data_IF_352490712958
#
_entry.id   IF_352490712958
#
_cell.length_a   1.000
_cell.length_b   1.000
_cell.length_c   1.000
_cell.angle_alpha   90.00
_cell.angle_beta   90.00
_cell.angle_gamma   90.00
#
_symmetry.space_group_name_H-M   'P 1'
#
loop_
_entity.id
_entity.type
_entity.pdbx_description
1 polymer ?
#
# COMPACT_ATOMS: atom_id res chain seq x y z
N UNK A 1 -2.08 21.72 -15.23
CA UNK A 1 -2.48 21.15 -14.23
C UNK A 1 -2.16 21.88 -13.19
N UNK A 2 -1.05 22.65 -12.14
CA UNK A 2 -1.72 23.83 -11.18
C UNK A 2 -2.92 24.58 -11.68
N UNK A 3 -3.44 25.27 -13.06
CA UNK A 3 -4.60 25.65 -12.97
C UNK A 3 -5.98 25.21 -12.82
N UNK A 4 -5.77 24.13 -13.06
CA UNK A 4 -7.03 23.21 -12.62
C UNK A 4 -7.05 22.33 -11.19
N UNK A 5 -6.16 22.66 -10.67
CA UNK A 5 -6.40 21.93 -9.40
C UNK A 5 -6.94 23.32 -7.96
N UNK A 6 -7.56 22.72 -7.03
CA UNK A 6 -8.32 23.65 -6.27
C UNK A 6 -7.03 24.48 -5.59
N UNK A 7 -7.06 25.50 -5.06
CA UNK A 7 -6.39 26.22 -4.23
C UNK A 7 -5.74 25.61 -2.96
N UNK A 8 -6.01 24.53 -2.76
CA UNK A 8 -5.69 23.83 -1.61
C UNK A 8 -5.99 22.47 -1.81
N UNK A 9 -4.85 21.48 -1.34
CA UNK A 9 -5.20 20.12 -1.91
C UNK A 9 -4.40 19.40 -0.94
N UNK A 10 -4.97 18.15 -0.39
CA UNK A 10 -4.77 17.07 0.38
C UNK A 10 -3.58 16.36 -0.21
N UNK A 11 -2.53 15.92 0.55
CA UNK A 11 -1.49 14.65 0.53
C UNK A 11 -1.52 13.74 1.12
N UNK A 12 -1.86 13.05 0.50
CA UNK A 12 -2.35 11.26 1.32
C UNK A 12 -0.72 11.19 1.98
N UNK A 13 -0.92 10.73 2.99
CA UNK A 13 0.75 10.33 3.70
C UNK A 13 1.34 9.15 3.43
N UNK A 14 0.56 8.28 2.68
CA UNK A 14 1.08 7.12 2.05
C UNK A 14 2.47 6.96 1.33
N UNK A 15 2.19 7.84 0.06
CA UNK A 15 3.08 7.42 -0.69
C UNK A 15 3.94 9.34 -0.91
N UNK A 16 3.31 10.01 -0.27
CA UNK A 16 3.38 11.95 -0.29
C UNK A 16 2.89 12.38 -1.86
N UNK A 17 1.84 11.63 -2.49
CA UNK A 17 1.59 11.88 -3.67
C UNK A 17 0.37 12.71 -4.14
N UNK A 18 0.35 13.04 -4.59
CA UNK A 18 -0.89 13.89 -5.44
C UNK A 18 -1.07 13.55 -6.37
N UNK A 19 -2.50 13.13 -6.94
CA UNK A 19 -2.84 12.74 -8.05
C UNK A 19 -3.37 13.11 -9.21
N UNK A 20 -3.45 13.47 -10.31
CA UNK A 20 -3.78 14.02 -10.94
C UNK A 20 -4.42 13.38 -12.59
N UNK A 21 -5.23 13.43 -13.11
CA UNK A 21 -6.09 13.63 -13.62
C UNK A 21 -6.91 14.60 -14.59
N UNK A 22 -6.84 15.18 -16.21
CA UNK A 22 -6.80 15.92 -17.02
C UNK A 22 -6.68 15.89 -18.60
N UNK A 23 -7.48 16.09 -19.57
CA UNK A 23 -7.58 16.01 -21.37
C UNK A 23 -6.51 17.11 -21.57
N UNK A 24 -5.70 16.53 -22.24
CA UNK A 24 -4.48 17.28 -23.03
C UNK A 24 -5.37 17.03 -24.57
N UNK A 25 -6.37 17.99 -25.44
CA UNK A 25 -6.81 17.41 -26.29
C UNK A 25 -7.62 17.02 -26.49
N UNK A 26 -7.43 15.05 -27.14
CA UNK A 26 -7.68 14.06 -27.39
C UNK A 26 -7.25 13.30 -26.40
N UNK A 27 -5.79 13.42 -25.40
CA UNK A 27 -5.72 12.57 -24.93
C UNK A 27 -5.82 12.68 -23.14
N UNK A 28 -5.95 11.66 -22.59
CA UNK A 28 -6.05 11.94 -20.79
C UNK A 28 -4.93 11.21 -20.03
N UNK A 29 -4.22 12.62 -19.70
CA UNK A 29 -3.06 12.06 -18.93
C UNK A 29 -3.45 12.45 -17.65
N UNK A 30 -2.49 10.88 -17.03
CA UNK A 30 -2.98 10.76 -15.35
C UNK A 30 -1.82 11.00 -14.65
N UNK A 31 -1.34 11.12 -13.71
CA UNK A 31 0.29 11.47 -12.78
C UNK A 31 0.21 11.32 -11.28
N UNK A 32 1.21 11.76 -11.11
CA UNK A 32 1.48 12.31 -9.53
C UNK A 32 2.09 13.58 -9.50
N UNK A 33 1.98 14.11 -8.62
CA UNK A 33 3.32 14.86 -8.04
C UNK A 33 3.49 14.20 -6.49
N UNK A 34 4.94 14.24 -6.35
CA UNK A 34 5.76 13.20 -4.89
C UNK A 34 6.46 14.27 -4.16
N UNK A 35 6.28 14.90 -3.07
CA UNK A 35 6.60 15.39 -2.59
C UNK A 35 7.39 14.93 -0.92
N UNK A 36 8.18 13.62 -1.41
CA UNK A 36 9.48 13.14 -0.72
C UNK A 36 10.62 14.27 -0.35
N UNK A 37 10.65 14.78 -1.68
CA UNK A 37 12.34 15.48 -1.06
C UNK A 37 11.84 17.22 -1.35
N UNK A 38 10.18 17.36 -0.37
CA UNK A 38 9.84 18.68 -0.59
C UNK A 38 10.94 19.37 0.57
N UNK A 39 11.52 19.21 1.39
CA UNK A 39 12.13 19.77 2.22
C UNK A 39 13.53 20.35 1.16
N UNK A 40 14.16 19.59 0.46
CA UNK A 40 15.11 19.83 -0.39
C UNK A 40 14.38 21.09 -1.71
N UNK A 41 13.28 21.34 -1.49
CA UNK A 41 12.55 22.22 -2.54
C UNK A 41 12.64 21.47 -3.80
N UNK A 42 12.40 19.97 -3.87
CA UNK A 42 12.25 19.66 -5.29
C UNK A 42 11.11 18.43 -5.56
N UNK A 43 10.51 18.84 -6.35
CA UNK A 43 9.04 18.47 -6.68
C UNK A 43 9.61 17.32 -7.66
N UNK A 44 8.52 15.94 -7.58
CA UNK A 44 8.94 15.09 -8.47
C UNK A 44 7.65 15.06 -8.90
N UNK A 45 7.82 14.68 -10.64
CA UNK A 45 6.46 14.51 -11.22
C UNK A 45 6.49 13.40 -12.34
N UNK A 46 5.59 12.26 -11.77
CA UNK A 46 5.45 11.29 -13.15
C UNK A 46 3.94 10.96 -13.66
N UNK A 47 3.99 11.14 -15.17
CA UNK A 47 2.38 11.10 -15.96
C UNK A 47 2.64 10.42 -16.90
N UNK A 48 1.58 9.68 -17.70
CA UNK A 48 1.20 9.14 -18.29
C UNK A 48 0.34 9.56 -19.20
N UNK A 49 0.12 8.79 -20.91
CA UNK A 49 -0.91 8.94 -21.06
C UNK A 49 -2.24 7.13 -21.32
N UNK A 50 -3.22 7.56 -20.62
CA UNK A 50 -4.26 6.53 -20.28
C UNK A 50 -4.61 5.80 -21.90
N UNK A 51 -3.94 6.64 -22.78
CA UNK A 51 -4.49 5.61 -23.95
C UNK A 51 -3.08 5.23 -24.80
N UNK A 52 -2.05 5.49 -24.32
CA UNK A 52 -0.85 4.41 -24.22
C UNK A 52 0.11 4.85 -23.51
N UNK A 53 0.25 3.78 -22.59
CA UNK A 53 1.16 3.49 -21.40
C UNK A 53 2.43 3.57 -21.68
N UNK A 54 2.62 2.96 -22.30
CA UNK A 54 4.36 2.95 -23.15
C UNK A 54 5.01 4.73 -23.10
N UNK A 55 4.03 5.61 -22.82
CA UNK A 55 4.11 6.87 -23.13
C UNK A 55 3.97 7.37 -21.54
N UNK A 56 5.18 6.71 -20.90
CA UNK A 56 5.49 7.37 -19.39
C UNK A 56 6.43 8.64 -19.20
N UNK A 57 6.42 9.24 -18.51
CA UNK A 57 7.55 10.29 -17.99
C UNK A 57 7.24 11.00 -16.79
N UNK A 58 8.78 10.75 -16.25
CA UNK A 58 8.89 11.28 -14.83
C UNK A 58 10.31 12.27 -14.83
N UNK A 59 10.40 13.72 -14.14
CA UNK A 59 11.65 13.98 -13.51
C UNK A 59 11.22 14.91 -12.41
N UNK A 60 12.16 15.17 -11.87
CA UNK A 60 12.57 15.99 -10.69
C UNK A 60 12.75 17.88 -11.45
N UNK A 61 12.00 18.36 -10.57
CA UNK A 61 11.84 20.04 -10.86
C UNK A 61 12.02 20.51 -9.51
N UNK A 62 13.24 21.81 -10.18
CA UNK A 62 13.14 22.53 -9.08
C UNK A 62 13.16 24.42 -9.29
N UNK A 63 13.94 25.12 -8.43
CA UNK A 63 13.31 26.60 -8.69
C UNK A 63 14.34 26.76 -10.95
N UNK A 64 15.32 26.00 -10.96
CA UNK A 64 15.90 26.29 -12.32
C UNK A 64 15.10 25.55 -12.95
N UNK A 65 13.97 24.93 -12.96
CA UNK A 65 12.72 24.71 -14.18
C UNK A 65 11.83 25.51 -14.21
N UNK A 66 12.06 26.56 -12.89
CA UNK A 66 10.87 27.57 -12.64
C UNK A 66 9.82 27.01 -12.09
N UNK A 67 9.80 26.14 -11.42
CA UNK A 67 8.95 25.53 -10.20
C UNK A 67 9.50 26.01 -9.20
N UNK A 68 8.52 26.44 -7.88
CA UNK A 68 9.60 27.03 -6.73
C UNK A 68 8.61 26.38 -5.76
N UNK A 69 9.25 25.58 -4.86
CA UNK A 69 8.18 24.82 -3.80
C UNK A 69 8.95 25.60 -2.77
N UNK A 70 8.25 25.92 -1.84
CA UNK A 70 8.13 26.85 -0.78
C UNK A 70 7.18 26.49 0.63
N UNK A 71 8.14 26.17 1.34
CA UNK A 71 7.35 25.54 2.94
C UNK A 71 6.22 26.74 3.56
N UNK A 72 5.09 26.46 3.25
CA UNK A 72 4.23 27.70 4.18
C UNK A 72 4.07 27.56 5.41
N UNK A 73 4.14 26.45 5.96
CA UNK A 73 3.74 26.09 7.57
C UNK A 73 4.60 24.65 7.63
N UNK A 74 4.34 23.87 8.73
CA UNK A 74 4.15 22.18 8.95
C UNK A 74 3.54 21.45 8.37
N UNK A 75 4.01 20.46 7.40
CA UNK A 75 3.86 19.90 6.43
C UNK A 75 2.85 20.71 4.97
N UNK A 76 2.96 22.02 5.09
CA UNK A 76 2.04 22.34 3.98
C UNK A 76 3.49 23.52 3.18
N UNK A 77 2.79 23.16 1.94
CA UNK A 77 4.31 23.76 0.49
C UNK A 77 3.20 24.20 -0.17
N UNK A 78 4.09 25.33 -0.51
CA UNK A 78 3.70 26.80 -1.94
C UNK A 78 4.25 25.47 -2.62
N UNK A 79 3.10 25.12 -3.80
CA UNK A 79 4.02 24.78 -5.04
C UNK A 79 3.30 26.26 -6.45
N UNK A 80 4.72 26.75 -6.77
CA UNK A 80 4.58 28.08 -7.91
C UNK A 80 4.84 27.48 -9.56
N UNK A 81 4.24 27.79 -10.28
CA UNK A 81 4.82 27.65 -11.87
C UNK A 81 3.99 29.02 -12.45
N UNK A 82 5.00 29.71 -13.52
CA UNK A 82 3.79 30.72 -14.47
C UNK A 82 3.04 31.54 -13.81
N UNK A 83 3.47 32.17 -12.65
CA UNK A 83 2.75 33.08 -11.75
C UNK A 83 1.29 32.53 -11.34
N UNK A 84 1.01 30.83 -11.28
CA UNK A 84 0.06 30.22 -10.30
C UNK A 84 1.05 29.82 -8.87
N UNK A 85 -0.22 30.11 -7.93
CA UNK A 85 0.63 29.23 -7.17
C UNK A 85 -0.76 28.08 -6.47
N UNK A 86 0.24 27.29 -5.72
CA UNK A 86 -1.00 26.09 -5.23
C UNK A 86 -0.47 25.99 -3.72
N UNK A 87 -1.35 25.73 -2.66
CA UNK A 87 -1.46 25.03 -1.51
C UNK A 87 -1.73 23.26 -1.37
N UNK A 88 -0.14 22.37 -1.11
CA UNK A 88 -0.16 21.25 -0.77
C UNK A 88 0.12 21.03 0.56
N UNK A 89 -1.09 20.44 1.35
CA UNK A 89 -0.93 19.96 2.59
C UNK A 89 -0.41 18.18 2.56
N UNK A 90 0.09 17.33 3.18
CA UNK A 90 0.80 16.35 3.45
C UNK A 90 0.50 16.17 4.85
N UNK A 91 -0.92 15.48 5.05
CA UNK A 91 -0.98 14.71 5.81
C UNK A 91 -0.22 14.03 6.41
N UNK A 92 0.33 14.46 7.85
CA UNK A 92 0.48 12.85 8.39
C UNK A 92 -0.10 12.05 9.69
N UNK A 93 -0.12 11.13 9.26
CA UNK A 93 -1.00 10.14 10.16
C UNK A 93 -0.47 10.68 11.99
N UNK A 94 -1.93 10.81 12.36
CA UNK A 94 -1.24 10.91 14.29
C UNK A 94 -1.13 9.28 14.59
N UNK A 95 0.01 9.34 15.21
CA UNK A 95 1.03 8.50 15.87
C UNK A 95 0.23 7.76 17.02
N UNK A 96 -0.54 7.45 17.85
CA UNK A 96 -1.33 6.71 18.74
C UNK A 96 -1.09 5.60 18.65
N UNK A 97 -0.53 4.80 19.69
CA UNK A 97 -0.26 3.65 19.49
C UNK A 97 -1.87 2.55 19.51
N UNK A 98 -2.57 1.99 18.69
CA UNK A 98 -3.92 1.61 18.69
C UNK A 98 -3.87 0.18 19.84
N UNK A 99 -5.41 0.56 20.49
CA UNK A 99 -5.89 -0.88 21.13
C UNK A 99 -6.35 -2.06 20.52
N UNK A 100 -5.38 -2.22 19.75
CA UNK A 100 -5.91 -3.23 18.51
C UNK A 100 -4.63 -4.33 18.88
N UNK A 101 -3.67 -3.88 19.30
CA UNK A 101 -2.40 -5.05 19.31
C UNK A 101 -2.79 -6.18 20.13
N UNK A 102 -2.50 -7.31 19.16
CA UNK A 102 -3.23 -8.70 20.25
C UNK A 102 -1.27 -8.84 20.68
N UNK A 103 -1.21 -9.95 21.22
CA UNK A 103 0.02 -10.61 22.03
C UNK A 103 0.81 -10.92 20.83
N UNK A 104 2.30 -10.60 20.73
CA UNK A 104 3.42 -11.04 19.59
C UNK A 104 3.44 -9.90 19.06
N UNK A 105 2.54 -9.27 18.40
CA UNK A 105 2.42 -7.77 17.31
C UNK A 105 3.34 -6.64 18.11
N UNK A 106 3.96 -6.29 17.26
CA UNK A 106 4.36 -5.29 17.42
C UNK A 106 3.63 -3.52 16.19
N UNK A 107 3.55 -2.53 17.05
CA UNK A 107 2.89 -1.33 16.03
C UNK A 107 3.77 -0.90 15.10
N UNK A 108 3.94 -0.99 14.05
CA UNK A 108 4.35 -0.07 13.01
C UNK A 108 3.82 1.43 12.43
N UNK A 109 3.19 1.20 11.60
CA UNK A 109 2.83 3.15 11.18
C UNK A 109 1.22 2.77 11.36
N UNK A 110 0.60 3.74 11.12
CA UNK A 110 -0.78 4.08 11.05
C UNK A 110 -0.97 4.51 9.16
N UNK A 111 -1.78 4.36 8.49
CA UNK A 111 -1.32 4.12 7.40
C UNK A 111 -3.25 4.87 7.22
N UNK A 112 -2.96 5.42 5.86
CA UNK A 112 -4.33 6.62 5.67
C UNK A 112 -3.54 5.88 3.93
N UNK A 113 -4.03 4.93 3.45
CA UNK A 113 -4.24 4.60 2.14
C UNK A 113 -5.27 5.35 0.85
N UNK A 114 -4.67 5.51 -0.11
CA UNK A 114 -4.94 6.64 -1.10
C UNK A 114 -6.56 6.10 -1.57
N UNK A 115 -7.27 5.08 -1.24
CA UNK A 115 -8.53 3.83 -1.33
C UNK A 115 -8.92 5.19 -0.10
N UNK A 116 -8.96 6.14 0.45
CA UNK A 116 -9.57 6.70 2.16
C UNK A 116 -9.78 5.26 3.19
N UNK A 117 -9.06 4.24 2.91
CA UNK A 117 -9.48 3.14 4.20
C UNK A 117 -8.05 3.93 5.04
N UNK A 118 -8.05 3.59 6.51
CA UNK A 118 -7.20 3.64 7.53
C UNK A 118 -6.81 2.30 7.90
N UNK A 119 -5.27 1.92 7.50
CA UNK A 119 -4.99 0.64 8.46
C UNK A 119 -4.08 0.85 9.75
N UNK A 120 -3.59 0.03 10.67
CA UNK A 120 -2.60 0.15 11.50
C UNK A 120 -2.06 -0.82 10.72
N UNK A 121 -0.64 -0.87 10.16
CA UNK A 121 0.23 -1.71 9.73
C UNK A 121 1.23 -2.50 11.43
N UNK A 122 1.15 -3.51 11.24
CA UNK A 122 1.61 -4.54 12.13
C UNK A 122 2.67 -5.51 12.16
N UNK A 123 3.29 -5.32 12.70
CA UNK A 123 4.86 -6.58 12.37
C UNK A 123 4.29 -7.73 13.45
N UNK A 124 4.31 -9.00 13.09
CA UNK A 124 4.02 -10.40 14.05
C UNK A 124 5.13 -10.85 13.67
N UNK A 125 6.10 -11.11 14.62
CA UNK A 125 7.58 -11.46 14.63
C UNK A 125 7.67 -13.36 14.57
N UNK A 126 6.66 -13.32 14.72
CA UNK A 126 6.37 -15.12 14.39
C UNK A 126 5.09 -15.39 13.57
N UNK A 127 5.30 -15.18 12.19
CA UNK A 127 6.12 -16.07 11.48
C UNK A 127 7.06 -15.27 10.89
N UNK A 128 7.10 -13.42 11.26
CA UNK A 128 7.98 -12.73 10.84
C UNK A 128 6.86 -12.34 9.22
N UNK A 129 5.85 -11.22 9.89
CA UNK A 129 4.95 -11.27 8.58
C UNK A 129 4.79 -9.58 9.33
N UNK A 130 4.10 -8.90 7.71
CA UNK A 130 3.49 -7.25 8.35
C UNK A 130 2.16 -7.93 8.32
N UNK A 131 1.14 -6.96 8.85
CA UNK A 131 -0.61 -7.49 8.28
C UNK A 131 -0.96 -5.62 8.17
N UNK A 132 -2.30 -5.59 7.75
CA UNK A 132 -2.82 -4.29 7.46
C UNK A 132 -3.78 -5.13 8.47
N UNK A 133 -4.21 -4.20 9.59
CA UNK A 133 -5.31 -4.48 9.96
C UNK A 133 -6.17 -3.03 9.96
N UNK A 134 -7.51 -2.87 9.35
CA UNK A 134 -8.37 -2.12 9.43
C UNK A 134 -8.45 -0.90 10.86
N UNK A 135 -8.73 0.20 10.65
CA UNK A 135 -8.37 0.81 12.17
C UNK A 135 -9.99 0.95 12.26
N UNK A 136 -10.66 0.36 13.10
CA UNK A 136 -11.94 0.86 13.53
C UNK A 136 -12.00 1.89 14.04
N UNK A 137 -11.37 2.76 14.88
CA UNK A 137 -11.77 4.33 15.36
C UNK A 137 -11.41 5.06 13.93
N UNK A 138 -11.24 5.15 12.72
CA UNK A 138 -11.48 5.95 11.27
C UNK A 138 -12.89 5.78 11.06
N UNK A 139 -13.46 6.62 10.31
CA UNK A 139 -14.28 6.33 9.46
C UNK A 139 -13.38 5.44 8.18
N UNK A 140 -14.51 4.29 8.19
CA UNK A 140 -14.29 3.71 6.78
C UNK A 140 -15.06 4.49 5.57
N UNK A 141 -14.41 4.58 4.64
CA UNK A 141 -14.57 5.25 3.09
C UNK A 141 -15.91 4.24 2.78
N UNK A 142 -16.44 2.96 2.97
CA UNK A 142 -17.33 2.08 2.75
C UNK A 142 -17.91 1.10 3.40
N UNK A 143 -18.81 0.35 2.70
CA UNK A 143 -19.48 -0.56 3.78
C UNK A 143 -19.22 -1.92 3.14
N UNK A 144 -18.40 -2.82 4.44
CA UNK A 144 -17.92 -3.97 3.86
C UNK A 144 -19.39 -5.50 4.53
N UNK A 145 -19.28 -5.88 2.94
CA UNK A 145 -20.46 -6.81 2.38
C UNK A 145 -19.94 -7.94 2.99
N UNK A 146 -20.85 -8.84 3.67
CA UNK A 146 -20.35 -10.42 3.84
C UNK A 146 -20.22 -11.05 2.44
N UNK A 147 -18.97 -12.09 2.40
CA UNK A 147 -19.14 -13.03 0.66
C UNK A 147 -19.62 -14.15 1.30
N UNK A 148 -21.43 -14.14 0.66
CA UNK A 148 -21.75 -15.56 1.06
C UNK A 148 -21.27 -16.92 0.93
N UNK A 149 -21.44 -17.85 2.11
CA UNK A 149 -20.98 -18.81 1.79
C UNK A 149 -19.37 -19.45 1.46
N UNK A 150 -18.54 -18.10 2.13
CA UNK A 150 -17.10 -18.29 2.69
C UNK A 150 -17.08 -18.86 3.99
N UNK A 151 -15.76 -19.42 3.85
CA UNK A 151 -15.11 -20.15 5.51
C UNK A 151 -14.21 -19.90 5.01
N UNK A 152 -13.28 -19.05 6.29
CA UNK A 152 -13.77 -18.52 6.76
C UNK A 152 -14.32 -17.27 6.66
N UNK A 153 -15.31 -16.79 7.48
CA UNK A 153 -16.41 -15.36 7.35
C UNK A 153 -15.67 -14.64 6.47
N UNK A 154 -15.78 -13.98 5.00
CA UNK A 154 -14.76 -13.53 4.37
C UNK A 154 -16.05 -11.76 4.03
N UNK A 155 -15.42 -10.63 4.14
CA UNK A 155 -16.06 -9.67 4.34
C UNK A 155 -15.09 -8.96 2.51
N UNK A 156 -16.03 -7.65 2.05
CA UNK A 156 -15.53 -7.30 0.39
C UNK A 156 -16.34 -5.98 0.35
N UNK A 157 -15.00 -4.89 0.59
CA UNK A 157 -15.71 -3.61 0.08
C UNK A 157 -16.64 -3.52 -1.18
N UNK A 158 -17.45 -2.79 -0.62
CA UNK A 158 -18.46 -2.59 -2.37
C UNK A 158 -17.36 -2.06 -3.63
N UNK A 159 -17.04 -0.85 -3.39
CA UNK A 159 -16.17 0.04 -4.27
C UNK A 159 -14.96 -0.59 -4.12
N UNK A 160 -13.74 -0.57 -3.36
CA UNK A 160 -12.30 -1.04 -3.41
C UNK A 160 -12.12 -2.36 -3.52
N UNK A 161 -13.47 -3.26 -3.21
CA UNK A 161 -12.93 -4.70 -3.75
C UNK A 161 -11.82 -5.06 -3.18
N UNK A 162 -11.21 -4.61 -1.63
CA UNK A 162 -10.67 -5.02 -0.63
C UNK A 162 -11.49 -6.34 -0.19
N UNK A 163 -10.79 -7.32 0.17
CA UNK A 163 -11.40 -8.60 0.85
C UNK A 163 -10.53 -8.86 2.16
N UNK A 164 -11.70 -8.48 3.24
CA UNK A 164 -11.00 -9.04 4.57
C UNK A 164 -11.06 -10.03 5.45
N UNK A 165 -10.48 -10.52 6.21
CA UNK A 165 -10.57 -11.55 7.33
C UNK A 165 -11.11 -11.17 8.85
N UNK A 166 -11.82 -11.87 9.31
CA UNK A 166 -11.68 -11.12 11.00
C UNK A 166 -10.72 -12.31 11.70
N UNK A 167 -9.62 -11.43 12.22
CA UNK A 167 -9.41 -13.21 13.47
C UNK A 167 -9.86 -12.84 14.86
N UNK A 168 -9.68 -13.60 15.70
CA UNK A 168 -10.12 -14.28 16.79
C UNK A 168 -10.60 -13.27 17.76
N UNK A 169 -9.91 -11.92 17.54
CA UNK A 169 -9.83 -11.16 18.10
C UNK A 169 -11.13 -9.84 17.67
N UNK A 170 -11.43 -10.50 16.77
CA UNK A 170 -12.69 -9.28 15.92
C UNK A 170 -11.96 -8.36 15.10
N UNK A 171 -10.43 -8.63 14.87
CA UNK A 171 -10.23 -7.35 13.76
C UNK A 171 -10.02 -7.94 11.97
N UNK A 172 -10.80 -6.75 11.64
CA UNK A 172 -10.28 -7.06 10.06
C UNK A 172 -8.97 -6.89 9.45
N UNK A 173 -8.59 -8.00 9.37
CA UNK A 173 -7.26 -7.87 8.42
C UNK A 173 -7.02 -8.03 7.10
N UNK A 174 -6.79 -7.51 6.05
CA UNK A 174 -6.88 -7.19 4.66
C UNK A 174 -5.89 -8.45 4.18
N UNK A 175 -7.00 -8.95 3.18
CA UNK A 175 -6.51 -10.64 2.77
C UNK A 175 -6.00 -10.06 1.76
N UNK A 176 -7.01 -9.90 0.78
CA UNK A 176 -6.89 -9.63 -0.82
C UNK A 176 -7.09 -8.15 -1.40
N UNK A 177 -6.65 -8.16 -2.42
CA UNK A 177 -6.39 -6.73 -3.53
C UNK A 177 -6.68 -7.47 -4.49
N UNK A 178 -7.65 -6.55 -5.00
CA UNK A 178 -8.97 -7.33 -6.68
C UNK A 178 -7.12 -7.26 -7.43
N UNK A 179 -6.90 -7.54 -8.35
CA UNK A 179 -5.56 -7.70 -9.02
C UNK A 179 -5.53 -7.14 -10.41
N UNK A 180 -7.48 -6.28 -10.52
CA UNK A 180 -7.35 -5.46 -12.02
C UNK A 180 -6.92 -3.90 -11.42
N UNK A 181 -7.00 -3.63 -10.23
CA UNK A 181 -6.89 -2.65 -9.57
C UNK A 181 -5.54 -2.25 -9.56
N UNK A 182 -4.76 -3.43 -8.94
CA UNK A 182 -2.77 -3.64 -9.12
C UNK A 182 -2.82 -3.04 -10.70
N UNK A 183 -3.31 -3.47 -11.40
CA UNK A 183 -2.50 -3.23 -13.09
C UNK A 183 -3.27 -1.93 -13.10
N UNK A 184 -4.19 -1.57 -12.92
CA UNK A 184 -4.66 0.02 -13.74
C UNK A 184 -3.54 0.87 -12.71
N UNK A 185 -3.30 0.31 -11.66
CA UNK A 185 -2.34 1.58 -10.56
C UNK A 185 -3.49 2.56 -9.92
N UNK A 186 -4.83 2.43 -9.80
CA UNK A 186 -5.98 3.24 -9.43
C UNK A 186 -5.81 3.96 -7.70
N UNK A 187 -6.94 4.45 -7.32
CA UNK A 187 -6.52 4.79 -5.63
C UNK A 187 -7.14 3.37 -4.81
N UNK A 188 -7.35 2.16 -5.45
CA UNK A 188 -7.64 0.28 -4.97
C UNK A 188 -6.73 -0.78 -5.23
N UNK A 189 -5.92 -0.09 -5.77
CA UNK A 189 -4.42 -1.08 -5.97
C UNK A 189 -3.86 -1.35 -4.76
N UNK A 190 -3.98 -0.81 -3.68
CA UNK A 190 -3.88 -1.68 -2.18
C UNK A 190 -3.27 -0.92 -1.33
N UNK A 191 -3.37 -1.10 -0.17
CA UNK A 191 -2.70 -0.34 1.49
C UNK A 191 -1.07 -0.24 0.79
N UNK A 192 -0.72 0.81 0.53
CA UNK A 192 0.59 1.54 0.55
C UNK A 192 1.77 0.43 -0.39
N UNK A 193 2.33 0.54 -1.70
CA UNK A 193 2.83 0.03 -1.92
C UNK A 193 4.31 -0.05 -1.84
N UNK A 194 4.43 0.56 -0.69
CA UNK A 194 6.01 1.19 -0.24
C UNK A 194 6.05 1.20 0.70
N UNK A 195 7.20 0.67 1.33
CA UNK A 195 7.65 0.93 2.51
C UNK A 195 7.55 2.98 3.61
N UNK A 196 6.59 2.97 4.56
CA UNK A 196 7.03 4.58 5.61
C UNK A 196 8.19 4.82 5.42
N UNK A 197 8.47 6.25 4.28
CA UNK A 197 9.47 7.03 4.80
C UNK A 197 9.63 7.11 6.07
N UNK A 198 11.00 6.58 6.54
CA UNK A 198 11.91 7.14 7.48
C UNK A 198 11.62 6.08 8.87
N UNK A 199 10.98 5.15 8.29
CA UNK A 199 10.85 3.93 9.42
C UNK A 199 11.69 2.95 9.45
N UNK A 200 12.90 2.96 10.69
CA UNK A 200 13.52 1.77 10.56
C UNK A 200 13.00 0.24 9.98
N UNK A 201 12.97 0.16 9.33
CA UNK A 201 12.36 -1.64 9.26
C UNK A 201 13.09 -2.58 8.48
N UNK A 202 14.45 -2.80 8.31
CA UNK A 202 15.30 -3.09 7.70
C UNK A 202 15.24 -4.37 7.82
N UNK A 203 14.90 -4.99 9.36
CA UNK A 203 15.58 -6.13 9.92
C UNK A 203 14.10 -6.70 9.53
N UNK A 204 12.85 -6.19 10.03
CA UNK A 204 11.65 -6.97 9.19
C UNK A 204 11.34 -6.98 8.02
N UNK A 205 11.97 -6.28 7.06
CA UNK A 205 11.70 -6.21 5.63
C UNK A 205 12.30 -7.52 5.26
N UNK A 206 13.50 -7.81 5.79
CA UNK A 206 14.51 -8.95 5.16
C UNK A 206 13.77 -9.92 5.57
N UNK A 207 13.05 -10.24 7.18
CA UNK A 207 12.64 -10.98 7.90
C UNK A 207 11.37 -11.57 6.99
N UNK A 208 10.83 -10.69 6.56
CA UNK A 208 8.80 -11.28 5.77
C UNK A 208 9.67 -10.90 4.31
N UNK A 209 10.64 -10.77 3.66
CA UNK A 209 10.83 -11.14 2.58
C UNK A 209 12.13 -11.38 2.66
N UNK A 210 12.77 -12.70 2.51
CA UNK A 210 13.98 -13.18 3.05
C UNK A 210 14.78 -12.82 1.26
N UNK A 211 14.03 -12.70 0.14
CA UNK A 211 15.05 -12.72 -0.87
C UNK A 211 15.33 -11.02 -1.25
N UNK A 212 15.35 -10.27 -0.32
CA UNK A 212 15.58 -9.20 -0.39
C UNK A 212 17.09 -9.63 0.50
N UNK A 213 17.34 -10.14 0.81
CA UNK A 213 19.07 -10.23 1.75
C UNK A 213 19.85 -10.23 0.95
N UNK A 214 19.50 -11.48 -0.03
CA UNK A 214 20.14 -12.06 -1.56
C UNK A 214 20.49 -11.07 -2.54
N UNK A 215 19.07 -10.14 -3.37
CA UNK A 215 18.66 -9.55 -4.70
C UNK A 215 19.16 -8.20 -4.33
N UNK A 216 19.06 -7.60 -3.35
CA UNK A 216 19.28 -5.80 -3.21
C UNK A 216 19.90 -5.68 -1.91
N UNK A 217 20.32 -4.60 -2.18
CA UNK A 217 20.96 -4.12 -0.71
C UNK A 217 19.92 -2.65 -0.51
N UNK A 218 19.38 -2.63 0.37
CA UNK A 218 18.01 -1.53 0.91
C UNK A 218 19.05 -0.94 2.40
N UNK A 219 18.78 0.42 2.47
CA UNK A 219 19.19 1.22 3.82
C UNK A 219 18.36 1.01 4.91
N UNK A 220 18.46 1.54 6.48
CA UNK A 220 17.62 0.99 7.47
C UNK A 220 16.15 1.23 7.51
N UNK A 221 15.57 2.22 6.52
CA UNK A 221 14.63 2.72 5.85
C UNK A 221 13.81 1.75 4.23
N UNK A 222 14.00 1.11 3.90
CA UNK A 222 13.77 -0.02 3.08
C UNK A 222 13.79 0.85 1.86
N UNK A 223 15.04 1.82 1.62
CA UNK A 223 15.10 2.23 0.59
C UNK A 223 16.15 1.50 -0.28
N UNK A 224 15.92 1.12 -1.76
CA UNK A 224 17.40 -0.10 -2.29
C UNK A 224 18.44 1.25 -2.48
N UNK A 225 19.70 0.82 -2.19
CA UNK A 225 21.06 1.63 -2.34
C UNK A 225 21.04 1.95 -4.12
N UNK A 226 20.67 0.82 -5.30
CA UNK A 226 20.97 0.31 -6.14
C UNK A 226 20.18 1.07 -6.97
N UNK A 227 18.96 1.56 -6.99
CA UNK A 227 17.46 2.20 -7.71
C UNK A 227 16.75 3.46 -6.51
N UNK A 228 17.64 4.66 -6.78
CA UNK A 228 17.34 5.38 -6.58
C UNK A 228 15.88 6.19 -6.49
N UNK A 229 15.20 6.26 -5.58
CA UNK A 229 13.90 6.93 -5.48
C UNK A 229 12.45 5.49 -5.64
N UNK A 230 13.49 4.14 -5.58
CA UNK A 230 12.56 2.63 -5.26
C UNK A 230 12.98 2.41 -3.85
N UNK A 231 11.45 2.21 -2.86
CA UNK A 231 11.59 1.35 -2.04
C UNK A 231 10.84 -0.11 -1.73
N UNK A 232 10.98 -0.95 -0.82
CA UNK A 232 10.73 -2.29 -0.62
C UNK A 232 8.96 -1.93 -0.25
N UNK A 233 8.15 -2.87 -1.41
CA UNK A 233 7.07 -2.71 -1.31
C UNK A 233 6.52 -3.77 -0.08
N UNK A 234 5.39 -3.39 0.58
CA UNK A 234 4.85 -4.20 1.78
C UNK A 234 3.41 -5.00 1.21
N UNK A 235 3.44 -5.95 0.78
CA UNK A 235 2.23 -6.49 -0.10
C UNK A 235 2.12 -7.25 0.41
N UNK A 236 1.31 -7.49 2.01
CA UNK A 236 0.98 -9.03 2.75
C UNK A 236 -0.41 -9.30 2.60
N UNK A 237 -0.93 -9.14 1.14
CA UNK A 237 -2.22 -9.73 0.79
C UNK A 237 -1.79 -10.22 -0.51
N UNK A 238 -3.15 -11.13 -0.73
CA UNK A 238 -2.98 -11.54 -2.53
C UNK A 238 -3.85 -10.93 -3.22
N UNK A 239 -2.91 -10.08 -4.28
CA UNK A 239 -3.51 -10.21 -5.68
C UNK A 239 -4.80 -11.29 -5.95
N UNK A 240 -6.29 -11.06 -6.11
CA UNK A 240 -6.87 -11.94 -6.78
C UNK A 240 -7.76 -11.47 -7.74
N UNK A 241 -7.83 -12.10 -8.81
CA UNK A 241 -9.24 -12.25 -10.41
C UNK A 241 -9.85 -12.20 -9.59
N UNK A 242 -11.28 -13.28 -9.04
CA UNK A 242 -12.18 -13.39 -8.93
C UNK A 242 -12.43 -14.00 -7.28
N UNK A 243 -13.06 -13.37 -6.86
CA UNK A 243 -13.48 -13.58 -5.29
C UNK A 243 -13.87 -14.64 -4.95
N UNK A 244 -14.77 -16.07 -6.16
CA UNK A 244 -14.71 -17.26 -5.75
C UNK A 244 -13.62 -17.86 -5.85
N UNK A 245 -12.25 -17.89 -6.28
CA UNK A 245 -11.21 -18.27 -6.53
C UNK A 245 -10.57 -18.14 -5.00
N UNK A 246 -10.46 -16.81 -4.73
CA UNK A 246 -10.15 -16.37 -3.07
C UNK A 246 -10.50 -17.12 -2.06
N UNK A 247 -12.09 -17.50 -2.23
CA UNK A 247 -13.16 -18.07 -1.26
C UNK A 247 -12.42 -19.65 -1.46
N UNK A 248 -12.30 -20.49 -2.50
CA UNK A 248 -12.18 -21.25 -2.76
C UNK A 248 -10.48 -21.49 -2.15
N UNK A 249 -10.00 -21.24 -1.97
CA UNK A 249 -8.77 -21.15 -1.58
C UNK A 249 -8.70 -20.77 0.12
N UNK A 250 -9.27 -20.04 0.59
CA UNK A 250 -9.23 -19.92 1.87
C UNK A 250 -10.41 -21.17 2.92
N UNK A 251 -11.04 -21.62 1.94
CA UNK A 251 -12.26 -22.42 2.21
C UNK A 251 -11.19 -23.96 2.54
N UNK A 252 -10.28 -23.99 1.71
CA UNK A 252 -8.76 -25.33 1.50
C UNK A 252 -8.35 -25.19 2.62
N UNK A 253 -7.81 -24.18 2.83
CA UNK A 253 -6.79 -23.60 4.19
C UNK A 253 -7.76 -24.12 5.78
N UNK A 254 -8.75 -23.35 5.61
CA UNK A 254 -9.49 -23.87 6.99
C UNK A 254 -10.27 -25.26 7.00
N UNK A 255 -10.09 -25.88 6.10
CA UNK A 255 -10.90 -27.19 6.13
C UNK A 255 -9.57 -28.31 6.44
N UNK A 256 -8.43 -27.34 7.11
CA UNK A 256 -6.94 -28.58 8.01
C UNK A 256 -7.69 -28.13 9.25
N UNK A 257 -8.35 -27.32 10.08
CA UNK A 257 -7.93 -26.80 11.14
C UNK A 257 -7.49 -25.72 11.26
N UNK A 258 -7.15 -24.72 10.25
CA UNK A 258 -6.60 -23.72 10.58
C UNK A 258 -7.40 -22.66 11.13
N UNK A 259 -6.55 -21.62 12.02
CA UNK A 259 -7.22 -20.53 12.24
C UNK A 259 -7.62 -19.80 11.16
N UNK A 260 -8.65 -18.59 11.01
CA UNK A 260 -8.48 -17.19 9.97
C UNK A 260 -7.07 -16.93 10.14
N UNK A 261 -6.67 -16.46 11.26
CA UNK A 261 -5.40 -15.61 10.95
C UNK A 261 -4.25 -17.00 10.08
N UNK A 262 -4.31 -18.52 10.98
CA UNK A 262 -3.51 -19.07 10.04
C UNK A 262 -3.56 -18.93 8.15
N UNK A 263 -5.23 -19.08 7.87
CA UNK A 263 -5.61 -19.10 6.57
C UNK A 263 -4.92 -17.85 6.12
N UNK A 264 -5.02 -16.55 6.62
CA UNK A 264 -4.14 -15.63 6.31
C UNK A 264 -2.51 -15.78 5.57
N UNK A 265 -1.70 -15.90 6.68
CA UNK A 265 -0.40 -16.08 6.53
C UNK A 265 -0.17 -17.48 5.72
N UNK A 266 -1.08 -18.41 5.75
CA UNK A 266 -0.58 -19.49 4.13
C UNK A 266 -0.87 -19.27 3.00
N UNK A 267 -2.17 -17.88 2.64
CA UNK A 267 -2.47 -18.07 1.69
C UNK A 267 -1.33 -16.60 1.34
N UNK A 268 -0.97 -15.36 1.77
CA UNK A 268 0.02 -14.87 1.43
C UNK A 268 1.45 -14.86 1.87
N UNK A 269 2.13 -16.26 1.96
CA UNK A 269 3.10 -16.51 2.09
C UNK A 269 3.50 -17.42 0.94
N UNK A 270 2.14 -18.24 0.37
CA UNK A 270 2.64 -19.06 -0.81
C UNK A 270 2.67 -18.08 -2.12
N UNK A 271 1.67 -17.07 -1.93
CA UNK A 271 1.82 -16.00 -2.87
C UNK A 271 3.16 -15.49 -3.17
N UNK A 272 4.00 -15.11 -2.17
CA UNK A 272 5.46 -14.41 -1.69
C UNK A 272 6.34 -15.20 -2.56
N UNK A 273 6.00 -16.46 -2.32
CA UNK A 273 7.05 -17.60 -2.30
C UNK A 273 6.62 -17.41 -3.90
N UNK A 274 5.66 -18.07 -4.61
CA UNK A 274 5.85 -18.01 -5.75
C UNK A 274 6.11 -16.78 -6.46
N UNK A 275 5.61 -15.94 -5.86
CA UNK A 275 5.75 -14.21 -7.52
C UNK A 275 6.83 -13.59 -6.85
N UNK A 276 7.63 -13.25 -5.39
CA UNK A 276 8.48 -12.88 -5.08
C UNK A 276 9.75 -13.35 -4.79
N UNK A 277 9.67 -14.28 -4.70
CA UNK A 277 10.87 -14.98 -4.78
C UNK A 277 11.19 -15.78 -5.44
N UNK A 278 10.37 -16.38 -6.26
CA UNK A 278 10.73 -17.45 -7.85
C UNK A 278 10.37 -18.79 -7.05
N UNK A 279 10.13 -18.97 -5.88
CA UNK A 279 9.85 -20.46 -5.74
C UNK A 279 8.41 -20.91 -6.06
N UNK A 280 8.53 -22.27 -6.97
CA UNK A 280 7.16 -22.88 -7.14
C UNK A 280 7.33 -23.42 -5.96
N UNK A 281 6.21 -22.88 -5.48
CA UNK A 281 5.50 -23.81 -4.32
C UNK A 281 3.29 -23.68 -4.59
N UNK A 282 3.02 -24.61 -4.26
CA UNK A 282 1.88 -24.90 -4.31
C UNK A 282 1.23 -24.67 -2.96
N UNK A 283 0.21 -23.98 -2.73
CA UNK A 283 -0.43 -23.14 -1.72
C UNK A 283 -0.85 -23.91 -0.87
N UNK A 284 -1.37 -25.42 -1.14
CA UNK A 284 -1.20 -26.31 -0.65
C UNK A 284 -0.02 -26.78 -0.03
N UNK A 285 1.25 -27.21 0.14
CA UNK A 285 2.72 -26.67 0.83
C UNK A 285 3.00 -25.71 1.65
N UNK A 286 2.79 -24.51 1.23
CA UNK A 286 2.52 -23.47 2.52
C UNK A 286 2.00 -23.23 3.62
N UNK A 287 0.72 -23.84 3.39
CA UNK A 287 -0.22 -24.01 4.34
C UNK A 287 -0.04 -25.12 5.02
N UNK A 288 0.42 -26.41 4.70
CA UNK A 288 0.99 -27.58 5.40
C UNK A 288 2.58 -26.94 6.37
N UNK A 289 2.92 -26.37 5.47
CA UNK A 289 4.66 -25.98 6.38
C UNK A 289 4.21 -25.39 7.26
N UNK A 290 3.19 -24.15 7.63
CA UNK A 290 2.70 -23.34 8.51
C UNK A 290 1.66 -24.30 9.98
N UNK A 291 0.96 -25.26 9.27
CA UNK A 291 0.66 -26.42 10.29
C UNK A 291 1.36 -27.33 10.89
N UNK A 292 2.10 -27.56 10.59
CA UNK A 292 3.26 -28.59 10.74
C UNK A 292 4.43 -27.85 11.89
N UNK A 293 4.59 -26.88 12.32
CA UNK A 293 5.62 -26.06 13.36
C UNK A 293 4.39 -25.48 14.19
#
# INVERSE_FOLDING_TARGET
MLRHAPERNLVYPTELYFYFRFRAGHRWISGNLRFTDAPASILHIGYFDENDRSFVRASSFDATDGVELSRSGPGRYAVSWGGIAREFVLVSPARSEPDLLVTGEEFVADIVDDSGHSFVLVWAAEPSTFRYVLNPHALSPETLDPIPGSTPPLFVGRESRFVFLFDESGRAILLGVHASNIRANNYYDGPFDQVPPGFPLKDKLQAAYPALAHRSEIDPHGNYLGSPGQRVAISPYVPYDSIDALVTKAAAGHARGATALQVWEGLTLAWRRANLWGEELAPDTALGDLLSK
#
